data_IF_562280280428
#
_entry.id   IF_562280280428
#
_cell.length_a   1.000
_cell.length_b   1.000
_cell.length_c   1.000
_cell.angle_alpha   90.00
_cell.angle_beta   90.00
_cell.angle_gamma   90.00
#
_symmetry.space_group_name_H-M   'P 1'
#
loop_
_entity.id
_entity.type
_entity.pdbx_description
1 polymer ?
#
# COMPACT_ATOMS: atom_id res chain seq x y z
N UNK A 1 -8.09 21.44 -13.36
CA UNK A 1 -7.98 19.80 -12.44
C UNK A 1 -7.70 18.95 -13.61
N UNK A 2 -8.39 18.35 -14.83
CA UNK A 2 -7.82 17.47 -15.28
C UNK A 2 -6.52 17.62 -16.30
N UNK A 3 -6.19 18.67 -16.61
CA UNK A 3 -5.03 18.81 -17.30
C UNK A 3 -3.47 18.13 -16.29
N UNK A 4 -3.85 18.68 -15.01
CA UNK A 4 -3.18 18.39 -14.04
C UNK A 4 -2.56 17.05 -13.57
N UNK A 5 -3.94 16.45 -13.76
CA UNK A 5 -4.17 14.75 -13.42
C UNK A 5 -3.46 14.00 -14.32
N UNK A 6 -3.88 14.65 -15.54
CA UNK A 6 -2.95 13.90 -17.30
C UNK A 6 -1.57 13.87 -17.44
N UNK A 7 -1.40 15.24 -16.48
CA UNK A 7 0.66 15.34 -16.71
C UNK A 7 1.35 14.37 -16.53
N UNK A 8 2.34 13.75 -17.38
CA UNK A 8 3.58 13.36 -17.01
C UNK A 8 4.01 13.97 -15.54
N UNK A 9 3.70 14.67 -14.89
CA UNK A 9 4.18 15.14 -13.19
C UNK A 9 3.21 14.34 -12.57
N UNK A 10 1.96 13.60 -12.50
CA UNK A 10 1.14 12.78 -12.09
C UNK A 10 1.87 11.52 -11.23
N UNK A 11 2.63 10.99 -12.29
CA UNK A 11 3.50 10.23 -12.12
C UNK A 11 4.54 10.23 -11.46
N UNK A 12 5.37 11.50 -11.57
CA UNK A 12 6.55 12.04 -11.24
C UNK A 12 5.64 12.27 -9.11
N UNK A 13 5.05 12.83 -8.85
CA UNK A 13 4.13 12.71 -7.28
C UNK A 13 3.93 11.62 -7.40
N UNK A 14 3.19 10.67 -7.81
CA UNK A 14 2.78 9.11 -7.43
C UNK A 14 4.46 8.68 -6.58
N UNK A 15 5.32 8.99 -7.71
CA UNK A 15 6.54 7.72 -7.28
C UNK A 15 7.15 8.68 -6.02
N UNK A 16 7.34 9.85 -6.31
CA UNK A 16 7.67 10.79 -4.75
C UNK A 16 6.76 10.50 -3.70
N UNK A 17 5.37 10.09 -3.51
CA UNK A 17 4.62 9.64 -2.39
C UNK A 17 5.06 8.28 -2.34
N UNK A 18 5.55 7.16 -3.14
CA UNK A 18 5.54 6.11 -2.82
C UNK A 18 7.05 6.48 -1.82
N UNK A 19 8.20 6.91 -2.37
CA UNK A 19 9.24 7.06 -1.35
C UNK A 19 8.90 7.80 -0.47
N UNK A 20 8.55 8.88 -0.55
CA UNK A 20 7.94 9.55 1.19
C UNK A 20 6.91 8.35 2.18
N UNK A 21 6.30 7.51 1.72
CA UNK A 21 6.13 6.50 2.74
C UNK A 21 6.76 5.18 2.87
N UNK A 22 8.07 4.79 2.27
CA UNK A 22 8.54 3.95 2.74
C UNK A 22 9.71 4.81 3.19
N UNK A 23 10.08 6.11 3.30
CA UNK A 23 10.77 6.49 3.85
C UNK A 23 10.17 7.06 5.63
N UNK A 24 8.95 6.99 5.34
CA UNK A 24 8.28 7.23 6.92
C UNK A 24 8.01 6.39 7.63
N UNK A 25 9.26 6.61 8.63
CA UNK A 25 9.49 5.04 10.23
C UNK A 25 8.08 5.39 11.15
N UNK A 26 7.33 6.18 11.32
CA UNK A 26 6.16 6.61 12.04
C UNK A 26 4.96 6.28 11.23
N UNK A 27 3.79 5.24 11.66
CA UNK A 27 2.45 4.94 10.86
C UNK A 27 1.58 5.46 11.56
N UNK A 28 1.02 6.43 10.49
CA UNK A 28 -0.73 6.94 10.44
C UNK A 28 -1.63 5.86 11.14
N UNK A 29 -1.43 4.70 11.60
CA UNK A 29 -2.07 3.23 12.04
C UNK A 29 -2.99 3.39 12.25
N UNK A 30 -3.01 4.01 13.59
CA UNK A 30 -4.28 4.00 14.86
C UNK A 30 -4.72 5.55 14.52
N UNK A 31 -4.55 6.07 13.43
CA UNK A 31 -5.05 7.56 12.91
C UNK A 31 -6.50 6.75 11.88
N UNK A 32 -6.05 6.04 10.89
CA UNK A 32 -6.78 5.48 9.97
C UNK A 32 -7.74 3.81 10.29
N UNK A 33 -7.45 3.45 11.57
CA UNK A 33 -7.69 2.02 11.65
C UNK A 33 -8.77 1.73 12.82
N UNK A 34 -10.08 2.71 13.10
CA UNK A 34 -10.69 3.17 14.21
C UNK A 34 -11.54 1.33 14.59
N UNK A 35 -11.14 0.76 15.69
CA UNK A 35 -11.23 -0.75 16.01
C UNK A 35 -12.66 -0.44 16.22
N UNK A 36 -13.73 1.16 15.81
CA UNK A 36 -15.00 0.32 16.21
C UNK A 36 -16.28 0.55 15.68
N UNK A 37 -17.40 -0.44 15.43
CA UNK A 37 -18.80 -1.00 14.62
C UNK A 37 -19.45 0.87 14.50
N UNK A 38 -19.03 1.71 15.56
CA UNK A 38 -20.06 2.94 15.35
C UNK A 38 -19.59 3.61 14.61
N UNK A 39 -20.12 4.39 13.10
CA UNK A 39 -19.81 4.79 12.35
C UNK A 39 -19.75 6.55 12.65
N UNK A 40 -20.19 7.11 14.12
CA UNK A 40 -19.99 8.35 14.88
C UNK A 40 -18.97 8.58 15.28
N UNK A 41 -18.22 7.33 16.14
CA UNK A 41 -16.47 7.20 16.48
C UNK A 41 -15.66 7.23 15.69
N UNK A 42 -15.85 6.34 14.39
CA UNK A 42 -15.42 6.39 13.11
C UNK A 42 -14.84 7.62 12.61
N UNK A 43 -16.30 8.31 12.24
CA UNK A 43 -16.32 9.60 11.50
C UNK A 43 -15.01 11.02 12.63
N UNK A 44 -15.37 10.57 14.22
CA UNK A 44 -14.63 11.45 14.80
C UNK A 44 -12.94 11.01 14.90
N UNK A 45 -13.04 9.41 14.63
CA UNK A 45 -11.52 9.16 14.67
C UNK A 45 -10.42 10.42 13.20
N UNK A 46 -11.41 9.86 12.37
CA UNK A 46 -10.98 10.25 11.23
C UNK A 46 -10.58 12.55 11.52
N UNK A 47 -11.29 12.68 11.85
CA UNK A 47 -11.77 14.64 12.17
C UNK A 47 -10.53 14.37 13.04
N UNK A 48 -9.93 13.87 13.81
CA UNK A 48 -8.83 14.03 14.77
C UNK A 48 -7.33 13.95 14.10
N UNK A 49 -7.77 12.97 12.97
CA UNK A 49 -6.55 12.47 11.88
C UNK A 49 -6.26 13.71 11.35
N UNK A 50 -7.38 14.10 10.75
CA UNK A 50 -6.98 15.40 9.48
C UNK A 50 -6.73 16.77 10.68
N UNK A 51 -6.49 16.38 11.76
CA UNK A 51 -5.99 17.62 12.54
C UNK A 51 -4.82 17.88 13.12
N UNK A 52 -4.72 15.84 13.30
CA UNK A 52 -2.92 15.63 13.90
C UNK A 52 -1.86 15.95 12.82
N UNK A 53 -2.03 15.85 11.37
CA UNK A 53 -1.22 15.97 10.18
C UNK A 53 -1.24 17.64 10.00
N UNK A 54 0.07 17.80 10.22
CA UNK A 54 0.04 19.78 9.85
C UNK A 54 0.26 19.05 8.22
N UNK A 55 -0.09 19.97 7.30
CA UNK A 55 -0.18 19.73 5.97
C UNK A 55 1.68 20.15 5.39
N UNK A 56 2.46 19.58 6.15
CA UNK A 56 3.67 20.00 5.60
C UNK A 56 4.59 19.59 4.54
N UNK A 57 4.11 18.07 4.39
CA UNK A 57 4.89 16.80 3.36
C UNK A 57 3.52 16.47 2.57
N UNK A 58 3.89 16.41 1.35
CA UNK A 58 2.98 15.67 0.17
C UNK A 58 2.12 14.61 0.64
N UNK A 59 2.53 13.49 1.79
CA UNK A 59 2.43 12.66 2.28
C UNK A 59 1.37 13.00 2.99
N UNK A 60 1.55 13.85 3.89
CA UNK A 60 0.66 15.05 5.23
C UNK A 60 -0.56 15.03 4.49
N UNK A 61 -0.55 16.01 3.46
CA UNK A 61 -1.43 16.46 2.36
C UNK A 61 -2.33 15.35 2.05
N UNK A 62 -2.10 14.10 1.68
CA UNK A 62 -2.58 13.13 1.52
C UNK A 62 -3.81 12.59 2.60
N UNK A 63 -2.98 12.25 3.41
CA UNK A 63 -3.40 11.79 4.83
C UNK A 63 -4.55 12.83 5.30
N UNK A 64 -4.28 13.89 5.36
CA UNK A 64 -5.54 14.87 5.61
C UNK A 64 -7.04 14.91 4.69
N UNK A 65 -6.61 14.95 2.91
CA UNK A 65 -7.37 14.83 2.39
C UNK A 65 -8.50 13.02 2.85
N UNK A 66 -7.35 12.30 2.89
CA UNK A 66 -7.88 10.43 3.15
C UNK A 66 -8.86 10.32 4.42
N UNK A 67 -8.30 11.35 5.49
CA UNK A 67 -9.24 11.96 6.65
C UNK A 67 -10.12 12.18 6.28
N UNK A 68 -10.35 13.39 5.77
CA UNK A 68 -11.58 14.48 5.31
C UNK A 68 -12.55 13.49 4.29
N UNK A 69 -12.08 12.75 3.47
CA UNK A 69 -13.39 11.61 2.71
C UNK A 69 -13.54 10.50 3.62
N UNK A 70 -13.00 9.89 4.40
CA UNK A 70 -13.27 9.00 5.19
C UNK A 70 -14.32 9.81 6.01
N UNK A 71 -13.61 10.55 7.07
CA UNK A 71 -15.11 11.34 7.60
C UNK A 71 -16.33 12.08 6.96
N UNK A 72 -16.81 12.56 5.87
CA UNK A 72 -17.65 12.46 5.06
C UNK A 72 -18.22 10.97 4.96
N UNK A 73 -17.47 9.96 4.42
CA UNK A 73 -18.08 8.59 4.33
C UNK A 73 -18.59 7.55 5.56
N UNK A 74 -18.47 8.05 7.03
CA UNK A 74 -18.83 7.69 7.54
C UNK A 74 -20.29 8.52 8.57
N UNK A 75 -20.13 9.91 8.06
CA UNK A 75 -20.88 10.84 8.35
C UNK A 75 -22.16 10.43 7.50
N UNK A 76 -22.45 9.97 6.27
CA UNK A 76 -22.86 9.70 5.18
C UNK A 76 -23.76 8.00 5.62
N UNK A 77 -22.51 7.26 5.95
CA UNK A 77 -23.51 5.60 5.99
C UNK A 77 -24.01 6.47 7.86
N UNK A 78 -24.07 6.68 8.68
CA UNK A 78 -24.78 7.38 9.74
C UNK A 78 -25.72 7.33 9.32
N UNK A 79 -26.11 7.98 8.11
CA UNK A 79 -27.26 8.59 7.59
C UNK A 79 -28.57 7.59 7.24
N UNK A 80 -27.62 6.53 6.90
CA UNK A 80 -29.07 5.37 6.24
C UNK A 80 -29.79 5.76 4.95
N UNK A 81 -29.24 6.41 4.26
CA UNK A 81 -30.01 7.29 3.16
C UNK A 81 -30.79 8.44 3.53
N UNK A 82 -30.52 8.98 4.42
CA UNK A 82 -31.70 10.12 4.69
C UNK A 82 -31.01 11.41 4.00
N UNK A 83 -31.71 12.39 3.13
CA UNK A 83 -31.26 13.47 2.62
C UNK A 83 -30.61 14.22 3.65
N UNK A 84 -31.04 14.63 4.54
CA UNK A 84 -29.91 15.48 5.60
C UNK A 84 -29.20 14.77 7.04
N UNK A 85 -28.42 15.20 7.34
CA UNK A 85 -27.66 14.98 8.41
C UNK A 85 -27.99 15.05 10.00
N UNK A 86 -28.45 14.46 10.62
CA UNK A 86 -29.23 14.34 11.58
C UNK A 86 -28.42 15.14 12.89
N UNK A 87 -29.24 15.94 13.02
CA UNK A 87 -28.40 17.12 13.90
C UNK A 87 -27.72 16.64 15.32
N UNK A 88 -28.22 15.65 15.67
CA UNK A 88 -27.54 14.92 17.17
C UNK A 88 -26.33 14.26 16.39
N UNK A 89 -25.88 13.54 15.32
CA UNK A 89 -24.70 12.90 14.64
C UNK A 89 -23.78 14.26 14.74
N UNK A 90 -24.06 15.04 14.55
CA UNK A 90 -22.87 16.49 14.49
C UNK A 90 -22.81 16.43 15.64
N UNK A 91 -23.88 16.87 16.68
CA UNK A 91 -23.44 17.02 18.10
C UNK A 91 -22.11 16.17 18.82
N UNK A 92 -22.75 14.83 18.50
CA UNK A 92 -22.22 13.82 19.18
C UNK A 92 -20.86 13.75 18.45
N UNK A 93 -20.10 14.01 17.14
CA UNK A 93 -18.91 14.43 16.59
C UNK A 93 -18.43 15.80 17.53
N UNK A 94 -18.75 16.71 17.70
CA UNK A 94 -18.49 17.78 18.65
C UNK A 94 -18.29 17.71 19.52
N UNK A 95 -19.18 17.22 20.70
CA UNK A 95 -18.81 16.54 21.87
C UNK A 95 -17.59 15.82 22.23
N UNK A 96 -17.48 14.69 21.44
CA UNK A 96 -16.25 13.83 21.33
C UNK A 96 -15.34 14.64 20.51
N UNK A 97 -15.24 15.89 19.42
CA UNK A 97 -13.75 16.42 19.28
C UNK A 97 -13.70 17.54 20.45
N UNK A 98 -14.12 17.13 21.84
CA UNK A 98 -14.35 18.57 22.85
C UNK A 98 -14.51 19.94 22.14
N UNK A 99 -15.42 19.99 20.99
CA UNK A 99 -15.59 21.33 20.25
C UNK A 99 -16.92 21.88 20.75
N UNK A 100 -16.96 23.39 21.05
CA UNK A 100 -18.01 24.34 21.67
C UNK A 100 -19.15 23.80 20.49
N UNK A 101 -20.78 24.12 21.28
CA UNK A 101 -21.62 23.60 20.16
C UNK A 101 -21.65 25.16 19.03
N UNK A 102 -21.41 25.88 19.80
CA UNK A 102 -20.80 27.37 19.28
C UNK A 102 -20.05 26.98 17.61
N UNK A 103 -19.34 26.00 17.72
CA UNK A 103 -18.92 25.38 16.07
C UNK A 103 -19.64 24.69 15.35
N UNK A 104 -21.19 24.58 15.21
CA UNK A 104 -22.08 23.71 14.63
C UNK A 104 -21.46 24.31 12.96
N UNK A 105 -21.80 25.00 12.85
CA UNK A 105 -21.88 25.55 11.14
C UNK A 105 -20.59 25.30 11.21
N UNK A 106 -19.35 25.56 11.41
CA UNK A 106 -18.08 25.35 10.91
C UNK A 106 -17.81 23.74 10.58
N UNK A 107 -18.47 23.08 11.66
CA UNK A 107 -17.93 21.68 11.41
C UNK A 107 -19.10 21.19 10.06
N UNK A 108 -20.46 21.92 10.05
CA UNK A 108 -21.39 21.50 8.62
C UNK A 108 -20.99 22.07 7.53
N UNK A 109 -19.78 23.67 7.33
CA UNK A 109 -19.71 23.67 6.70
C UNK A 109 -18.04 22.56 6.21
N UNK A 110 -17.53 22.23 7.07
CA UNK A 110 -15.91 21.16 7.30
C UNK A 110 -16.19 20.14 6.43
N UNK A 111 -17.90 19.51 6.74
CA UNK A 111 -18.87 18.75 6.14
C UNK A 111 -18.81 18.52 4.88
N UNK A 112 -19.40 19.56 4.34
CA UNK A 112 -19.72 19.98 3.14
C UNK A 112 -18.98 20.16 1.77
N UNK A 113 -17.10 20.57 2.67
CA UNK A 113 -16.29 20.69 1.99
C UNK A 113 -15.56 19.50 1.41
N UNK A 114 -15.68 18.62 2.39
CA UNK A 114 -15.16 17.29 2.74
C UNK A 114 -15.84 16.14 1.79
N UNK A 115 -17.05 16.59 1.65
CA UNK A 115 -17.72 15.96 0.45
C UNK A 115 -17.45 16.09 -0.90
N UNK A 116 -16.91 16.99 -1.01
CA UNK A 116 -16.57 17.74 -2.89
C UNK A 116 -15.79 16.25 -2.93
N UNK A 117 -14.69 15.96 -2.18
CA UNK A 117 -14.19 14.88 -2.32
C UNK A 117 -14.51 13.88 -2.69
N UNK A 118 -15.65 13.21 -2.64
CA UNK A 118 -16.50 11.87 -3.10
C UNK A 118 -17.30 12.67 -4.11
N UNK A 119 -17.66 14.11 -4.47
CA UNK A 119 -17.96 14.30 -5.76
C UNK A 119 -17.09 14.53 -7.19
N UNK A 120 -15.84 14.80 -6.77
CA UNK A 120 -14.40 14.91 -7.66
C UNK A 120 -14.25 13.32 -8.12
N UNK A 121 -14.26 12.97 -7.06
CA UNK A 121 -13.56 11.23 -7.28
C UNK A 121 -14.89 10.67 -8.37
N UNK A 122 -16.25 10.79 -7.63
CA UNK A 122 -17.39 10.33 -8.85
C UNK A 122 -16.96 8.76 -8.90
N UNK A 123 -17.48 8.46 -9.82
CA UNK A 123 -17.26 7.08 -10.46
C UNK A 123 -15.84 6.66 -10.54
N UNK A 124 -15.00 7.53 -10.97
CA UNK A 124 -13.52 6.96 -11.09
C UNK A 124 -12.80 6.43 -9.76
N UNK A 125 -13.53 6.36 -8.13
CA UNK A 125 -12.99 5.93 -7.36
C UNK A 125 -12.16 7.00 -6.47
N UNK A 126 -11.99 6.67 -5.01
CA UNK A 126 -11.08 7.44 -4.23
C UNK A 126 -9.55 7.40 -4.37
N UNK A 127 -8.82 6.80 -5.84
CA UNK A 127 -7.64 6.52 -6.24
C UNK A 127 -7.55 8.18 -6.33
N UNK A 128 -8.58 8.63 -7.42
CA UNK A 128 -8.66 9.36 -7.85
C UNK A 128 -7.70 10.65 -6.77
N UNK A 129 -8.04 10.61 -5.48
CA UNK A 129 -7.40 11.41 -4.51
C UNK A 129 -5.30 11.66 -4.29
N UNK A 130 -5.15 10.92 -4.74
CA UNK A 130 -3.35 10.60 -4.82
C UNK A 130 -3.15 11.41 -6.62
N UNK A 131 -4.37 11.59 -7.25
CA UNK A 131 -3.52 12.52 -8.80
C UNK A 131 -3.93 13.18 -8.62
N UNK A 132 -4.74 14.05 -7.44
CA UNK A 132 -4.88 15.51 -7.54
C UNK A 132 -3.75 16.40 -6.99
N UNK A 133 -3.30 17.63 -7.49
CA UNK A 133 -2.00 17.96 -6.78
C UNK A 133 -1.90 18.68 -5.26
N UNK A 134 -0.56 18.30 -4.98
CA UNK A 134 -0.81 18.39 -3.36
C UNK A 134 -0.06 20.15 -3.36
N UNK A 135 0.38 20.51 -3.66
CA UNK A 135 0.67 22.52 -3.87
C UNK A 135 0.68 22.63 -5.30
N UNK A 136 0.03 23.86 -5.76
CA UNK A 136 -0.09 25.02 -6.82
C UNK A 136 1.28 24.69 -7.16
N UNK A 137 1.33 24.11 -8.64
CA UNK A 137 2.16 24.33 -9.22
C UNK A 137 1.82 25.21 -10.63
N UNK A 138 3.28 25.83 -10.82
CA UNK A 138 2.95 27.15 -11.43
C UNK A 138 2.46 26.81 -12.91
N UNK A 139 2.55 25.89 -13.41
CA UNK A 139 1.74 25.03 -14.57
C UNK A 139 -0.31 25.30 -14.60
N UNK A 140 -0.49 24.40 -13.18
CA UNK A 140 -1.68 24.32 -13.54
C UNK A 140 -2.68 25.31 -12.35
N UNK A 141 -1.62 25.58 -11.48
CA UNK A 141 -1.92 26.83 -10.19
C UNK A 141 -3.49 25.77 -9.20
N UNK A 142 -3.83 24.66 -9.50
CA UNK A 142 -4.56 23.55 -8.52
C UNK A 142 -3.63 23.65 -6.75
N UNK A 143 -4.61 24.22 -5.99
CA UNK A 143 -4.45 23.98 -4.40
C UNK A 143 -5.44 23.21 -3.88
N UNK A 144 -5.28 22.99 -2.76
CA UNK A 144 -6.24 22.26 -1.85
C UNK A 144 -7.43 23.06 -1.88
N UNK A 145 -7.47 24.40 -1.43
CA UNK A 145 -8.21 25.15 -1.36
C UNK A 145 -9.43 25.08 -2.88
N UNK A 146 -8.44 25.44 -4.28
CA UNK A 146 -9.03 25.60 -5.17
C UNK A 146 -10.18 24.28 -5.67
N UNK A 147 -9.65 23.06 -4.86
CA UNK A 147 -10.76 22.20 -5.25
C UNK A 147 -12.06 22.62 -3.81
N UNK A 148 -11.44 23.19 -3.31
CA UNK A 148 -12.61 23.21 -1.93
C UNK A 148 -13.35 24.35 -2.62
N UNK A 149 -13.14 25.23 -3.28
CA UNK A 149 -13.99 26.36 -4.09
C UNK A 149 -14.47 25.62 -5.55
N UNK A 150 -14.12 24.79 -5.82
CA UNK A 150 -15.18 23.99 -7.05
C UNK A 150 -16.86 24.09 -7.03
N UNK A 151 -17.70 24.81 -7.92
CA UNK A 151 -19.16 24.00 -7.91
C UNK A 151 -19.02 23.09 -8.62
N UNK A 152 -20.84 22.69 -8.58
CA UNK A 152 -21.31 21.79 -9.24
C UNK A 152 -20.74 21.70 -10.66
N UNK A 153 -21.03 22.61 -11.36
CA UNK A 153 -20.70 22.80 -12.67
C UNK A 153 -19.48 22.43 -13.19
N UNK A 154 -18.15 22.90 -12.21
CA UNK A 154 -17.03 22.53 -12.92
C UNK A 154 -16.74 21.25 -12.43
N UNK A 155 -17.59 20.15 -11.63
CA UNK A 155 -17.02 19.08 -11.23
C UNK A 155 -17.56 18.49 -12.84
N UNK A 156 -18.48 19.05 -13.10
CA UNK A 156 -19.79 17.54 -13.78
C UNK A 156 -18.25 18.24 -15.34
N UNK A 157 -18.24 19.34 -15.54
CA UNK A 157 -17.08 19.65 -16.69
C UNK A 157 -16.10 19.06 -16.64
N UNK A 158 -15.62 18.65 -15.17
CA UNK A 158 -14.45 17.72 -14.63
C UNK A 158 -14.54 16.66 -15.05
N UNK A 159 -15.64 15.78 -15.00
CA UNK A 159 -16.15 14.29 -15.47
C UNK A 159 -15.99 14.45 -17.13
N UNK A 160 -16.59 14.93 -17.22
CA UNK A 160 -16.71 14.94 -18.79
C UNK A 160 -15.56 14.69 -19.54
N UNK A 161 -14.37 15.86 -19.20
CA UNK A 161 -13.36 15.52 -19.49
C UNK A 161 -12.11 14.54 -19.34
N UNK A 162 -12.52 13.70 -18.09
CA UNK A 162 -11.68 12.89 -17.66
C UNK A 162 -12.23 11.52 -18.25
N UNK A 163 -13.60 11.76 -18.53
CA UNK A 163 -13.98 10.62 -19.26
C UNK A 163 -13.51 10.38 -20.75
N UNK A 164 -13.27 11.11 -21.92
CA UNK A 164 -12.37 10.81 -22.54
C UNK A 164 -11.27 10.42 -22.28
N UNK A 165 -10.71 10.24 -21.41
CA UNK A 165 -9.31 9.70 -21.32
C UNK A 165 -9.57 8.25 -20.49
N UNK A 166 -10.64 7.80 -20.25
CA UNK A 166 -11.28 7.16 -19.07
C UNK A 166 -10.34 5.50 -18.84
N UNK A 167 -9.50 4.98 -19.84
CA UNK A 167 -8.48 4.29 -19.80
C UNK A 167 -7.77 4.27 -19.04
N UNK A 168 -7.04 5.33 -19.45
CA UNK A 168 -5.58 6.01 -18.54
C UNK A 168 -5.98 6.40 -17.20
N UNK A 169 -6.91 7.34 -16.72
CA UNK A 169 -7.37 7.46 -15.36
C UNK A 169 -7.99 6.33 -14.64
N UNK A 170 -8.51 5.33 -15.26
CA UNK A 170 -8.72 4.24 -14.19
C UNK A 170 -7.17 3.39 -13.86
N UNK A 171 -6.35 3.37 -14.61
CA UNK A 171 -5.19 2.93 -14.31
C UNK A 171 -4.52 3.27 -13.00
N UNK A 172 -4.53 5.10 -13.50
CA UNK A 172 -3.79 5.88 -12.35
C UNK A 172 -4.72 5.74 -11.08
N UNK A 173 -6.33 5.76 -11.34
CA UNK A 173 -7.27 5.65 -10.26
C UNK A 173 -6.62 4.07 -9.18
N UNK A 174 -6.50 3.00 -10.00
CA UNK A 174 -6.18 1.78 -9.65
C UNK A 174 -4.85 1.93 -8.38
N UNK A 175 -4.18 2.45 -9.33
CA UNK A 175 -2.84 3.03 -8.42
C UNK A 175 -3.32 3.69 -7.41
N UNK A 176 -3.68 5.04 -7.03
CA UNK A 176 -3.98 5.55 -6.34
C UNK A 176 -5.28 4.52 -4.88
N UNK A 177 -5.48 3.61 -5.50
CA UNK A 177 -6.48 2.95 -4.65
C UNK A 177 -5.27 1.63 -3.90
N UNK A 178 -4.86 1.07 -4.49
CA UNK A 178 -3.56 0.51 -4.24
C UNK A 178 -2.56 0.99 -2.87
N UNK A 179 -2.52 2.63 -3.35
CA UNK A 179 -1.28 3.49 -2.43
C UNK A 179 -2.31 3.68 -1.29
N UNK A 180 -3.68 4.01 -1.24
CA UNK A 180 -4.85 4.29 -0.37
C UNK A 180 -5.03 2.57 0.24
N UNK A 181 -5.39 1.62 -0.48
CA UNK A 181 -5.17 -0.06 0.65
C UNK A 181 -3.75 0.00 1.66
N UNK A 182 -2.68 0.51 1.07
CA UNK A 182 -1.44 0.21 1.80
C UNK A 182 -2.52 1.54 3.39
N UNK A 183 -2.14 2.19 3.25
CA UNK A 183 -2.13 3.27 4.13
C UNK A 183 -4.04 2.42 5.57
N UNK A 184 -4.53 2.21 4.80
CA UNK A 184 -6.08 1.58 5.50
C UNK A 184 -5.80 0.32 5.71
N UNK A 185 -5.26 -0.68 5.02
CA UNK A 185 -5.30 -2.23 5.07
C UNK A 185 -4.29 -2.87 5.55
N UNK A 186 -3.04 -1.79 5.55
CA UNK A 186 -1.65 -2.38 6.29
C UNK A 186 -1.16 -3.25 4.69
N UNK A 187 -1.71 -2.53 3.86
CA UNK A 187 -0.75 -4.28 2.30
C UNK A 187 0.52 -3.20 2.08
N UNK A 188 1.43 -4.05 1.84
CA UNK A 188 2.78 -4.05 1.61
C UNK A 188 3.19 -4.12 0.18
N UNK A 189 2.78 -3.42 -1.00
CA UNK A 189 2.61 -4.02 -2.21
C UNK A 189 3.99 -3.09 -2.88
N UNK A 190 4.96 -3.63 -3.39
CA UNK A 190 5.93 -3.24 -4.50
C UNK A 190 5.75 -2.71 -5.76
N UNK A 191 5.92 -1.95 -6.33
CA UNK A 191 5.93 -0.93 -7.49
C UNK A 191 6.90 -1.04 -8.30
N UNK A 192 6.34 -1.19 -9.38
CA UNK A 192 7.51 -1.30 -10.74
C UNK A 192 8.80 -0.08 -10.50
N UNK A 193 8.33 0.58 -10.39
CA UNK A 193 9.14 2.50 -10.19
C UNK A 193 10.36 1.83 -8.98
N UNK A 194 10.04 1.31 -8.38
CA UNK A 194 10.94 0.94 -6.85
C UNK A 194 12.08 -0.05 -7.10
N UNK A 195 11.63 -1.04 -7.97
CA UNK A 195 12.86 -2.20 -8.79
C UNK A 195 13.69 -0.85 -10.25
N UNK A 196 13.07 0.01 -10.76
CA UNK A 196 13.45 0.45 -11.43
C UNK A 196 14.41 1.59 -11.04
N UNK A 197 15.41 1.94 -12.14
CA UNK A 197 16.36 3.34 -12.01
C UNK A 197 15.45 4.11 -13.11
N UNK A 198 14.70 4.68 -12.52
CA UNK A 198 14.40 5.84 -13.49
C UNK A 198 14.76 7.13 -14.03
N UNK A 199 15.23 6.84 -14.40
CA UNK A 199 16.86 7.93 -15.13
C UNK A 199 15.75 9.54 -15.72
N UNK A 200 14.99 9.28 -16.65
CA UNK A 200 14.06 10.84 -16.47
C UNK A 200 12.76 9.97 -17.34
N UNK A 201 11.71 10.80 -17.24
CA UNK A 201 10.28 10.03 -17.37
C UNK A 201 10.44 11.29 -18.77
N UNK A 202 11.33 11.94 -19.22
CA UNK A 202 10.44 12.92 -20.33
C UNK A 202 11.00 12.01 -21.82
N UNK A 203 11.28 10.65 -21.88
CA UNK A 203 11.02 9.98 -23.43
C UNK A 203 10.68 8.54 -22.68
N UNK A 204 9.49 8.58 -22.08
CA UNK A 204 8.72 7.60 -21.94
C UNK A 204 7.06 7.88 -22.27
N UNK A 205 6.55 7.02 -23.36
CA UNK A 205 5.15 6.37 -23.60
C UNK A 205 4.18 6.55 -22.51
N UNK A 206 3.24 7.30 -23.07
CA UNK A 206 1.99 6.85 -21.53
C UNK A 206 2.12 5.76 -21.02
N UNK A 207 2.19 4.60 -21.88
CA UNK A 207 1.83 3.33 -21.64
C UNK A 207 3.33 2.73 -20.86
N UNK A 208 4.24 2.90 -21.07
CA UNK A 208 5.32 2.93 -20.40
C UNK A 208 5.10 3.69 -19.17
N UNK A 209 5.21 4.87 -19.42
CA UNK A 209 4.87 5.60 -17.78
C UNK A 209 3.54 4.79 -16.73
N UNK A 210 2.74 4.42 -17.04
CA UNK A 210 1.65 3.91 -16.28
C UNK A 210 1.99 2.66 -15.45
N UNK A 211 3.09 1.16 -16.90
CA UNK A 211 3.49 0.44 -16.47
C UNK A 211 4.39 0.58 -15.18
N UNK A 212 4.95 1.82 -14.47
CA UNK A 212 6.00 1.90 -13.35
C UNK A 212 4.88 1.70 -12.41
N UNK A 213 3.64 2.30 -12.64
CA UNK A 213 2.85 2.30 -11.16
C UNK A 213 2.14 1.12 -11.34
N UNK A 214 2.83 0.12 -11.52
CA UNK A 214 1.89 -1.29 -11.44
C UNK A 214 2.83 -1.99 -10.44
N UNK A 215 2.16 -2.89 -9.54
CA UNK A 215 2.38 -3.30 -8.64
C UNK A 215 3.28 -4.70 -9.35
N UNK A 216 4.49 -5.21 -8.51
CA UNK A 216 5.50 -6.21 -8.98
C UNK A 216 4.77 -7.58 -8.97
N UNK A 217 4.90 -7.48 -9.94
CA UNK A 217 4.17 -9.84 -10.38
C UNK A 217 5.59 -10.56 -10.40
N UNK A 218 5.34 -11.13 -9.04
CA UNK A 218 6.45 -12.18 -8.48
C UNK A 218 5.60 -13.67 -8.26
N UNK A 219 6.25 -14.76 -8.80
CA UNK A 219 5.41 -15.78 -8.78
C UNK A 219 4.89 -16.23 -7.67
N UNK A 220 3.72 -17.40 -6.93
CA UNK A 220 3.09 -17.55 -5.95
C UNK A 220 4.09 -18.76 -4.90
N UNK A 221 5.27 -19.50 -6.02
CA UNK A 221 5.77 -20.49 -5.53
C UNK A 221 6.62 -20.81 -6.81
N UNK A 222 7.72 -21.20 -6.03
CA UNK A 222 8.54 -21.67 -6.97
C UNK A 222 8.48 -23.22 -7.54
N UNK A 223 8.57 -23.37 -9.02
CA UNK A 223 8.40 -25.28 -9.38
C UNK A 223 9.84 -25.67 -9.44
N UNK A 224 9.61 -26.51 -8.31
CA UNK A 224 10.81 -27.59 -8.39
C UNK A 224 10.13 -29.24 -8.80
N UNK A 225 10.55 -30.08 -9.09
CA UNK A 225 10.22 -31.26 -9.18
C UNK A 225 9.93 -32.04 -7.66
N UNK A 226 9.05 -32.62 -8.27
CA UNK A 226 8.24 -32.58 -6.60
C UNK A 226 9.02 -33.95 -5.82
N UNK A 227 8.44 -34.23 -4.30
CA UNK A 227 9.15 -34.62 -3.28
C UNK A 227 8.47 -35.81 -3.57
N UNK A 228 9.35 -36.99 -2.77
CA UNK A 228 9.12 -38.29 -2.64
C UNK A 228 7.48 -38.46 -2.00
N UNK A 229 6.91 -39.28 -2.05
CA UNK A 229 5.13 -39.84 -1.97
C UNK A 229 5.19 -39.12 0.00
N UNK A 230 6.01 -39.80 -0.09
CA UNK A 230 6.09 -40.86 1.88
C UNK A 230 7.20 -39.50 2.65
N UNK A 231 7.61 -38.62 2.46
CA UNK A 231 8.09 -37.79 2.81
C UNK A 231 6.96 -36.13 3.25
N UNK A 232 7.23 -36.41 5.21
CA UNK A 232 6.41 -35.82 5.64
C UNK A 232 6.59 -34.29 5.37
N UNK A 233 5.36 -33.06 5.61
CA UNK A 233 5.87 -31.51 5.25
C UNK A 233 6.53 -31.47 6.66
N UNK A 234 7.20 -30.59 6.81
CA UNK A 234 8.25 -29.95 7.78
C UNK A 234 7.34 -29.06 8.95
N UNK A 235 6.89 -28.34 7.94
CA UNK A 235 5.48 -27.32 8.81
C UNK A 235 4.58 -28.14 9.59
N UNK A 236 3.96 -28.85 9.18
CA UNK A 236 2.70 -29.28 9.84
C UNK A 236 3.03 -30.98 10.13
N UNK A 237 4.22 -31.42 10.10
CA UNK A 237 4.15 -32.72 10.18
C UNK A 237 3.01 -34.19 9.47
N UNK A 238 2.31 -33.37 8.19
CA UNK A 238 1.48 -34.28 7.67
C UNK A 238 1.78 -34.21 6.11
N UNK A 239 1.31 -35.29 5.76
CA UNK A 239 1.57 -35.72 4.00
C UNK A 239 0.55 -35.15 2.96
N UNK A 240 -0.75 -34.14 3.39
CA UNK A 240 -1.75 -33.80 2.69
C UNK A 240 -2.47 -32.28 2.82
N UNK A 241 -1.52 -31.54 3.98
CA UNK A 241 -2.10 -30.47 4.28
C UNK A 241 -1.02 -28.71 3.66
N UNK A 242 -2.39 -28.05 2.68
CA UNK A 242 -1.77 -26.55 2.05
C UNK A 242 -1.48 -25.65 3.46
N UNK A 243 -0.84 -26.33 4.49
CA UNK A 243 -0.23 -25.24 5.44
C UNK A 243 0.83 -24.38 5.36
N UNK A 244 1.42 -24.02 4.58
CA UNK A 244 1.90 -22.84 3.46
C UNK A 244 0.98 -21.27 3.95
N UNK A 245 -0.34 -21.85 3.26
CA UNK A 245 -1.49 -20.67 3.00
C UNK A 245 -1.72 -20.56 4.62
N UNK A 246 -1.38 -20.94 5.76
CA UNK A 246 -1.67 -20.24 6.84
C UNK A 246 -0.43 -19.73 7.85
N UNK A 247 0.58 -19.40 7.07
CA UNK A 247 1.42 -18.50 7.57
C UNK A 247 0.90 -17.08 7.64
N UNK A 248 1.34 -16.18 8.62
CA UNK A 248 1.29 -14.91 9.06
C UNK A 248 1.47 -14.09 7.67
N UNK A 249 -0.14 -13.64 7.62
CA UNK A 249 0.14 -12.38 6.15
C UNK A 249 0.32 -11.08 6.58
N UNK A 250 1.22 -10.05 6.08
CA UNK A 250 1.41 -8.85 6.42
C UNK A 250 2.19 -8.41 7.57
N UNK A 251 2.83 -9.27 8.24
CA UNK A 251 3.32 -8.92 9.39
C UNK A 251 4.78 -8.22 8.88
N UNK A 252 4.89 -7.36 7.78
CA UNK A 252 6.46 -6.83 7.12
C UNK A 252 6.03 -5.61 6.81
N UNK A 253 7.02 -4.45 6.49
CA UNK A 253 6.81 -3.55 5.67
C UNK A 253 8.24 -2.58 5.03
N UNK A 254 7.87 -3.22 3.71
CA UNK A 254 9.16 -2.15 2.90
C UNK A 254 9.71 -0.84 3.33
N UNK A 255 10.65 -0.52 3.66
CA UNK A 255 11.47 0.55 4.02
C UNK A 255 12.65 0.80 3.62
N UNK A 256 12.95 2.41 3.15
CA UNK A 256 14.40 2.67 3.27
C UNK A 256 15.02 2.99 4.18
N UNK A 257 16.26 2.16 4.00
CA UNK A 257 17.33 2.14 5.17
C UNK A 257 18.76 2.93 4.97
N UNK A 258 18.38 3.81 4.39
CA UNK A 258 19.31 5.16 3.46
C UNK A 258 20.12 4.15 2.66
N UNK A 259 21.55 3.95 3.37
CA UNK A 259 22.83 3.59 2.42
C UNK A 259 22.41 2.02 2.40
N UNK A 260 21.67 1.47 3.03
CA UNK A 260 21.79 0.07 2.78
C UNK A 260 20.26 -0.16 1.71
N UNK A 261 20.00 0.59 1.16
CA UNK A 261 18.70 0.90 0.09
C UNK A 261 17.56 0.48 0.66
N UNK A 262 16.67 -0.18 0.02
CA UNK A 262 15.93 -1.07 0.57
C UNK A 262 15.40 -2.08 1.46
N UNK A 263 14.66 -2.33 2.68
CA UNK A 263 14.77 -3.46 3.59
C UNK A 263 13.22 -3.58 3.79
N UNK A 264 13.46 -4.66 4.57
CA UNK A 264 12.39 -5.26 5.26
C UNK A 264 12.53 -4.90 6.80
N UNK A 265 11.14 -4.91 7.12
CA UNK A 265 11.08 -4.23 9.00
C UNK A 265 9.71 -5.06 8.90
N UNK A 266 9.85 -6.20 10.67
CA UNK A 266 9.19 -7.19 10.61
C UNK A 266 7.83 -5.81 11.47
N UNK A 267 6.61 -6.11 11.51
CA UNK A 267 5.72 -5.77 12.31
C UNK A 267 4.93 -6.43 12.37
N UNK A 268 4.51 -6.39 13.89
CA UNK A 268 3.24 -7.16 14.39
C UNK A 268 1.99 -6.35 13.91
N UNK A 269 0.62 -7.24 13.75
CA UNK A 269 -0.80 -7.25 13.67
C UNK A 269 -1.52 -6.10 14.66
N UNK A 270 -0.77 -6.05 15.62
CA UNK A 270 -1.34 -4.84 17.19
C UNK A 270 -0.59 -4.06 17.79
N UNK A 271 -0.59 -2.84 18.11
CA UNK A 271 0.25 -2.35 18.50
C UNK A 271 0.90 -3.10 19.48
N UNK A 272 2.00 -2.99 19.48
CA UNK A 272 3.26 -3.37 20.75
C UNK A 272 3.30 -5.38 20.51
N UNK A 273 2.28 -5.58 19.44
CA UNK A 273 2.38 -6.81 19.48
C UNK A 273 3.93 -7.72 19.41
N UNK A 274 3.95 -8.96 19.27
CA UNK A 274 4.90 -9.78 18.74
C UNK A 274 5.18 -9.78 17.16
N UNK A 275 5.81 -9.51 16.09
CA UNK A 275 5.82 -9.73 14.54
C UNK A 275 5.65 -11.19 14.09
N UNK A 276 6.75 -12.25 15.03
CA UNK A 276 7.51 -13.42 14.45
C UNK A 276 7.54 -13.92 15.90
N UNK A 277 7.34 -15.73 16.04
CA UNK A 277 7.98 -16.17 17.55
C UNK A 277 9.20 -16.43 16.50
N UNK A 278 10.60 -16.84 17.38
CA UNK A 278 11.50 -17.64 17.44
C UNK A 278 10.85 -19.07 16.64
N UNK A 279 11.82 -18.92 15.75
CA UNK A 279 11.39 -20.50 14.74
C UNK A 279 10.17 -20.22 13.92
N UNK A 280 9.35 -18.92 13.85
CA UNK A 280 8.33 -19.13 13.08
C UNK A 280 8.55 -19.02 11.87
N UNK A 281 8.00 -19.68 10.39
CA UNK A 281 8.43 -19.45 9.15
C UNK A 281 7.65 -18.10 8.88
N UNK A 282 8.06 -17.18 8.00
CA UNK A 282 7.67 -15.77 7.73
C UNK A 282 7.21 -15.71 6.38
N UNK A 283 7.94 -16.36 5.58
CA UNK A 283 7.57 -16.82 4.21
C UNK A 283 8.40 -17.26 2.92
N UNK A 284 8.17 -18.17 2.25
CA UNK A 284 8.69 -18.53 1.27
C UNK A 284 9.24 -17.38 0.34
N UNK A 285 11.00 -17.63 0.06
CA UNK A 285 11.63 -17.01 -1.43
C UNK A 285 11.43 -17.33 -2.60
N UNK A 286 10.87 -16.23 -3.15
CA UNK A 286 10.95 -17.16 -5.10
C UNK A 286 11.62 -16.17 -5.30
N UNK A 287 11.65 -16.97 -6.61
CA UNK A 287 12.58 -16.66 -8.03
C UNK A 287 12.55 -17.59 -9.49
N UNK A 288 13.57 -16.85 -10.04
CA UNK A 288 13.62 -17.31 -11.42
C UNK A 288 14.55 -19.18 -11.25
N UNK A 289 14.35 -20.26 -11.56
CA UNK A 289 15.06 -20.88 -11.27
C UNK A 289 16.54 -21.59 -12.42
N UNK A 290 17.83 -21.11 -12.18
CA UNK A 290 18.97 -21.06 -13.10
C UNK A 290 19.53 -22.40 -12.92
N UNK A 291 20.37 -22.66 -14.18
CA UNK A 291 21.71 -23.48 -13.31
C UNK A 291 22.38 -22.66 -12.22
N UNK A 292 23.53 -24.24 -11.73
CA UNK A 292 24.15 -23.38 -10.94
C UNK A 292 24.75 -22.74 -11.19
N UNK A 293 26.24 -21.76 -10.88
CA UNK A 293 26.83 -20.74 -11.50
C UNK A 293 26.56 -19.74 -12.07
N UNK A 294 25.16 -19.66 -12.48
CA UNK A 294 24.96 -18.43 -13.51
C UNK A 294 25.24 -17.32 -13.00
N UNK A 295 24.65 -16.96 -11.73
CA UNK A 295 25.09 -16.15 -10.85
C UNK A 295 25.89 -15.83 -10.25
N UNK A 296 26.84 -15.38 -9.44
CA UNK A 296 28.01 -15.14 -8.35
C UNK A 296 27.54 -13.94 -7.90
N UNK A 297 26.43 -13.20 -7.51
CA UNK A 297 25.74 -12.00 -6.89
C UNK A 297 25.06 -12.66 -5.65
N UNK A 298 24.66 -11.63 -5.10
CA UNK A 298 24.10 -11.62 -3.36
C UNK A 298 22.61 -11.68 -3.79
N UNK A 299 21.82 -12.12 -4.75
CA UNK A 299 20.90 -11.82 -5.35
C UNK A 299 20.24 -13.55 -5.67
N UNK A 300 21.27 -13.90 -6.35
CA UNK A 300 21.27 -15.95 -6.38
C UNK A 300 20.87 -16.50 -5.17
N UNK A 301 20.70 -17.47 -4.73
CA UNK A 301 20.33 -18.53 -3.71
C UNK A 301 21.02 -19.72 -4.17
N UNK A 302 21.82 -20.50 -3.76
CA UNK A 302 21.81 -22.06 -4.35
C UNK A 302 20.89 -22.76 -3.45
N UNK A 303 20.09 -23.73 -4.32
CA UNK A 303 19.15 -24.53 -4.21
C UNK A 303 19.41 -26.00 -3.73
N UNK A 304 19.01 -26.41 -2.07
CA UNK A 304 19.78 -27.70 -1.86
C UNK A 304 18.32 -28.66 -1.97
N UNK A 305 18.45 -29.97 -1.70
CA UNK A 305 17.19 -30.74 -1.58
C UNK A 305 17.23 -31.69 -0.46
N UNK A 306 16.93 -31.20 1.06
CA UNK A 306 17.24 -31.95 2.03
C UNK A 306 15.98 -33.20 1.99
N UNK A 307 15.54 -33.56 1.09
CA UNK A 307 14.68 -34.85 0.73
C UNK A 307 15.90 -35.65 -0.01
N UNK A 308 16.59 -35.40 -0.64
CA UNK A 308 17.58 -36.55 -1.59
C UNK A 308 18.85 -36.73 -0.56
N UNK A 309 19.58 -37.69 -0.56
CA UNK A 309 20.87 -38.40 -0.02
C UNK A 309 21.88 -37.52 -0.26
N UNK A 310 23.05 -36.72 0.87
CA UNK A 310 23.93 -35.80 0.64
C UNK A 310 23.41 -34.43 0.24
N UNK A 311 21.92 -34.24 0.48
CA UNK A 311 21.61 -32.68 0.23
C UNK A 311 22.33 -32.07 -1.47
N UNK A 312 21.99 -32.50 -2.12
CA UNK A 312 22.84 -31.97 -3.14
C UNK A 312 21.89 -30.36 -3.69
N UNK A 313 23.22 -29.52 -4.27
CA UNK A 313 23.05 -28.03 -4.68
C UNK A 313 22.26 -29.00 -6.42
N UNK A 314 20.77 -28.50 -6.45
CA UNK A 314 20.90 -29.13 -7.69
C UNK A 314 20.30 -27.74 -8.80
N UNK A 315 20.27 -26.26 -8.65
CA UNK A 315 20.04 -24.79 -8.91
C UNK A 315 20.24 -23.93 -8.22
N UNK A 316 20.27 -22.72 -8.64
CA UNK A 316 20.24 -21.75 -8.13
C UNK A 316 18.93 -20.56 -8.30
N UNK A 317 18.54 -20.24 -7.70
CA UNK A 317 17.11 -19.31 -6.97
C UNK A 317 17.47 -17.51 -7.48
N UNK A 318 17.33 -17.42 -8.82
CA UNK A 318 17.64 -15.68 -8.95
C UNK A 318 16.42 -14.67 -8.53
N UNK A 319 16.62 -14.02 -7.65
CA UNK A 319 15.64 -13.49 -7.18
C UNK A 319 15.43 -12.10 -7.73
N UNK A 320 16.45 -11.23 -8.55
CA UNK A 320 16.43 -9.80 -9.36
C UNK A 320 14.96 -10.00 -9.97
N UNK A 321 14.50 -10.14 -10.95
CA UNK A 321 13.61 -9.77 -11.73
C UNK A 321 12.32 -10.73 -11.02
N UNK A 322 12.30 -11.71 -10.58
CA UNK A 322 10.86 -12.45 -10.51
C UNK A 322 11.02 -12.52 -8.96
N UNK A 323 11.96 -12.13 -7.65
CA UNK A 323 11.39 -12.60 -6.84
C UNK A 323 10.36 -11.85 -6.08
N UNK A 324 9.78 -12.38 -4.65
CA UNK A 324 8.97 -11.51 -4.24
C UNK A 324 10.22 -10.44 -3.01
N UNK A 325 9.14 -10.06 -2.30
CA UNK A 325 9.28 -9.00 -0.99
C UNK A 325 10.40 -9.61 -0.15
N UNK A 326 10.90 -11.01 0.16
CA UNK A 326 12.09 -11.33 0.70
C UNK A 326 13.18 -11.15 0.22
N UNK A 327 13.38 -10.99 -1.10
CA UNK A 327 14.56 -10.38 -1.63
C UNK A 327 15.31 -9.64 -1.03
N UNK A 328 14.46 -8.76 -0.20
CA UNK A 328 14.78 -7.38 0.57
C UNK A 328 15.59 -7.41 1.65
N UNK A 329 15.36 -8.74 2.14
CA UNK A 329 16.05 -9.01 3.68
C UNK A 329 17.30 -8.69 3.39
N UNK A 330 17.85 -7.73 4.21
CA UNK A 330 19.53 -6.95 4.50
C UNK A 330 20.30 -7.89 4.89
N UNK A 331 21.46 -8.17 4.61
CA UNK A 331 22.67 -8.74 5.42
C UNK A 331 23.10 -8.22 6.72
N UNK A 332 22.93 -9.01 7.85
CA UNK A 332 24.16 -8.49 9.31
C UNK A 332 24.48 -9.59 9.87
N UNK A 333 25.69 -8.70 10.73
CA UNK A 333 26.46 -9.73 11.29
C UNK A 333 25.88 -10.40 12.41
N UNK A 334 24.70 -9.96 12.95
CA UNK A 334 24.38 -9.96 13.78
C UNK A 334 22.35 -10.68 13.50
N UNK A 335 22.24 -11.43 12.80
CA UNK A 335 21.39 -11.76 12.02
C UNK A 335 19.82 -11.99 12.95
N UNK A 336 18.68 -12.25 12.52
CA UNK A 336 17.48 -12.31 13.44
C UNK A 336 16.74 -13.07 12.83
N UNK A 337 16.81 -13.65 11.63
CA UNK A 337 16.18 -14.41 10.82
C UNK A 337 17.17 -15.46 9.72
N UNK A 338 17.11 -16.27 9.16
CA UNK A 338 17.66 -17.16 8.33
C UNK A 338 17.08 -18.03 7.20
N UNK A 339 17.88 -17.99 6.26
CA UNK A 339 17.10 -19.17 5.17
C UNK A 339 17.17 -20.59 5.11
N UNK A 340 16.60 -20.87 5.38
CA UNK A 340 16.45 -22.56 5.34
C UNK A 340 15.64 -23.22 3.94
N UNK A 341 15.93 -24.35 3.83
CA UNK A 341 15.68 -25.03 2.69
C UNK A 341 14.75 -26.17 3.20
N UNK A 342 13.14 -26.52 3.08
CA UNK A 342 12.17 -27.26 3.57
C UNK A 342 11.34 -28.03 3.03
N UNK A 343 10.92 -29.16 3.10
CA UNK A 343 9.80 -29.66 2.44
C UNK A 343 8.43 -29.11 2.85
N UNK A 344 7.65 -28.33 2.45
CA UNK A 344 6.63 -28.07 2.71
C UNK A 344 5.08 -28.12 1.60
N UNK A 345 4.45 -29.08 1.81
CA UNK A 345 3.19 -29.23 1.13
C UNK A 345 4.01 -30.21 0.16
N UNK A 346 4.66 -31.09 -0.13
CA UNK A 346 5.27 -31.86 -0.87
C UNK A 346 6.43 -31.14 -2.02
N UNK A 347 6.94 -29.88 -1.45
CA UNK A 347 7.72 -28.94 -2.45
C UNK A 347 9.09 -29.20 -1.28
N UNK A 348 10.00 -28.97 -2.22
CA UNK A 348 11.08 -27.92 -1.40
C UNK A 348 11.57 -26.58 -1.54
N UNK A 349 11.47 -26.04 -0.54
CA UNK A 349 11.17 -24.65 -0.22
C UNK A 349 12.01 -23.35 0.39
N UNK A 350 13.17 -22.57 -0.04
CA UNK A 350 13.40 -21.63 0.78
C UNK A 350 12.36 -20.85 1.24
N UNK A 351 12.76 -21.12 2.82
CA UNK A 351 11.53 -20.32 3.67
C UNK A 351 12.90 -19.63 4.07
N UNK A 352 11.86 -18.21 4.76
CA UNK A 352 12.66 -17.34 5.70
C UNK A 352 12.13 -17.73 7.38
#
# INVERSE_FOLDING_TARGET
LTAAILSKKTIERCIALIRAWRSSKVLPVDAFRPTTNNCIRRATAFARSAQLYKANTRLDILLVRLAELNFALEINKARAGATQTNKRHINDVLNRLKWPQTKRKALEMRLANRRKWQKICGEFGPGLLCLIPFTSEALCCVSQDFCHRLIEEDINAFHVLVEEKRRFIDRLSKFGTLMLDMLLKDQNIEFQCESSQVSSLIRCTEDNLLSFLEPVQYPKTNFYQPTPPDYECDLCQATQYDCISNLLKNCYRIIQYGVKGRGIQARASSHRGLAFRKDEYIRELTGELVPLETHNNSIALDFHRPDIIDEPVICQVYCEKKGNWVRLVNHSCKPCARFVIKVVSKKARVML
#
